data_IF_655946324827
#
_entry.id   IF_655946324827
#
_cell.length_a   1.000
_cell.length_b   1.000
_cell.length_c   1.000
_cell.angle_alpha   90.00
_cell.angle_beta   90.00
_cell.angle_gamma   90.00
#
_symmetry.space_group_name_H-M   'P 1'
#
loop_
_entity.id
_entity.type
_entity.pdbx_description
1 polymer ?
#
# COMPACT_ATOMS: atom_id res chain seq x y z
N UNK A 1 10.96 11.81 16.88
CA UNK A 1 10.58 11.60 16.84
C UNK A 1 10.00 11.89 15.64
N UNK A 2 10.05 11.84 15.38
CA UNK A 2 9.95 11.33 14.39
C UNK A 2 9.16 10.81 13.47
N UNK A 3 9.53 10.27 13.91
CA UNK A 3 8.28 9.24 13.61
C UNK A 3 7.64 9.37 12.49
N UNK A 4 7.36 10.42 11.81
CA UNK A 4 6.75 11.01 11.03
C UNK A 4 7.35 10.05 9.34
N UNK A 5 7.16 9.26 9.51
CA UNK A 5 8.39 8.93 8.08
C UNK A 5 6.81 8.44 7.42
N UNK A 6 6.63 8.70 5.77
CA UNK A 6 6.25 8.25 5.01
C UNK A 6 6.71 7.13 4.25
N UNK A 7 5.86 6.21 3.62
CA UNK A 7 6.38 5.34 2.27
C UNK A 7 5.06 5.38 1.47
N UNK A 8 5.87 5.74 0.24
CA UNK A 8 4.70 5.89 -0.76
C UNK A 8 4.87 4.09 -1.53
N UNK A 9 4.01 3.38 -1.96
CA UNK A 9 3.71 2.09 -2.69
C UNK A 9 2.74 2.04 -3.74
N UNK A 10 3.07 1.27 -4.53
CA UNK A 10 2.13 0.54 -5.58
C UNK A 10 1.89 -1.04 -5.45
N UNK A 11 0.50 -0.87 -5.68
CA UNK A 11 0.13 -2.45 -5.41
C UNK A 11 -0.59 -2.47 -6.66
N UNK A 12 -0.97 -3.57 -7.53
CA UNK A 12 -1.31 -4.27 -8.81
C UNK A 12 -2.00 -5.67 -8.35
N UNK A 13 -3.18 -5.73 -9.33
CA UNK A 13 -3.82 -7.17 -9.32
C UNK A 13 -2.68 -8.13 -9.81
N UNK A 14 -3.36 -9.77 -9.61
CA UNK A 14 -2.33 -10.50 -10.40
C UNK A 14 -2.26 -10.44 -11.91
N UNK A 15 -3.18 -9.88 -12.70
CA UNK A 15 -2.92 -9.56 -14.08
C UNK A 15 -1.95 -7.96 -14.59
N UNK A 16 -1.90 -7.87 -13.34
CA UNK A 16 -1.06 -6.32 -13.23
C UNK A 16 -1.75 -5.19 -14.40
N UNK A 17 -2.92 -5.26 -14.61
CA UNK A 17 -4.11 -4.24 -14.99
C UNK A 17 -4.04 -3.46 -14.73
N UNK A 18 -4.45 -3.26 -13.36
CA UNK A 18 -4.51 -1.98 -12.49
C UNK A 18 -3.55 -2.07 -11.35
N UNK A 19 -3.60 -0.54 -11.28
CA UNK A 19 -2.25 0.27 -10.54
C UNK A 19 -2.89 1.12 -9.35
N UNK A 20 -2.42 0.59 -8.52
CA UNK A 20 -3.36 1.74 -7.31
C UNK A 20 -1.73 2.36 -6.46
N UNK A 21 -1.93 3.18 -6.59
CA UNK A 21 -0.86 4.07 -5.39
C UNK A 21 -1.38 4.97 -4.18
N UNK A 22 -0.62 4.27 -3.26
CA UNK A 22 -0.80 5.08 -1.97
C UNK A 22 0.62 5.71 -1.47
N UNK A 23 -0.19 6.01 0.18
CA UNK A 23 0.91 6.13 0.99
C UNK A 23 0.66 6.00 2.32
N UNK A 24 1.53 5.62 3.29
CA UNK A 24 1.30 4.96 4.76
C UNK A 24 2.55 5.22 5.26
N UNK A 25 2.33 5.44 6.47
CA UNK A 25 3.83 5.53 7.54
C UNK A 25 3.76 4.02 7.89
N UNK A 26 2.81 2.71 7.68
CA UNK A 26 3.66 1.53 7.69
C UNK A 26 3.14 0.79 6.95
N UNK A 27 3.88 0.33 6.25
CA UNK A 27 3.76 -0.14 4.98
C UNK A 27 3.57 -1.91 5.23
N UNK A 28 4.32 -2.51 5.83
CA UNK A 28 3.89 -3.44 6.69
C UNK A 28 2.63 -3.75 6.68
N UNK A 29 1.96 -3.21 7.57
CA UNK A 29 0.71 -3.33 8.12
C UNK A 29 -0.27 -2.98 7.04
N UNK A 30 0.06 -1.66 6.23
CA UNK A 30 -1.35 -1.62 4.98
C UNK A 30 -1.01 -2.79 4.16
N UNK A 31 0.14 -3.29 3.81
CA UNK A 31 0.43 -4.56 2.98
C UNK A 31 -0.65 -5.37 3.29
N UNK A 32 -0.34 -5.98 4.75
CA UNK A 32 -1.42 -6.85 5.28
C UNK A 32 -3.04 -6.64 4.98
N UNK A 33 -3.28 -5.41 5.39
CA UNK A 33 -4.67 -4.92 5.59
C UNK A 33 -5.03 -5.02 3.51
N UNK A 34 -4.39 -4.82 2.90
CA UNK A 34 -4.75 -4.71 1.48
C UNK A 34 -4.90 -6.18 1.33
N UNK A 35 -4.18 -7.13 1.50
CA UNK A 35 -4.29 -8.31 1.02
C UNK A 35 -5.52 -8.95 1.69
N UNK A 36 -6.25 -8.51 2.97
CA UNK A 36 -6.90 -8.93 3.58
C UNK A 36 -8.41 -8.35 3.05
N UNK A 37 -8.33 -7.66 2.31
CA UNK A 37 -9.05 -6.81 1.71
C UNK A 37 -9.82 -6.16 3.14
N UNK A 38 -9.52 -5.62 3.94
CA UNK A 38 -9.98 -5.15 5.29
C UNK A 38 -10.98 -3.22 4.59
N UNK A 39 -10.03 -2.84 4.23
CA UNK A 39 -10.33 -1.51 3.90
C UNK A 39 -10.99 -1.46 2.11
N UNK A 40 -12.32 -1.02 2.40
CA UNK A 40 -13.40 -1.41 1.03
C UNK A 40 -12.73 -0.11 -0.20
N UNK A 41 -13.16 0.11 -0.80
CA UNK A 41 -12.52 1.24 -2.44
C UNK A 41 -12.03 0.48 -2.91
N UNK A 42 -10.98 1.24 -4.03
CA UNK A 42 -10.62 0.69 -5.07
C UNK A 42 -9.92 -0.49 -4.65
N UNK A 43 -8.77 -0.32 -4.03
CA UNK A 43 -7.91 -1.54 -3.75
C UNK A 43 -8.65 -2.99 -3.79
N UNK A 44 -9.48 -2.88 -2.85
CA UNK A 44 -10.52 -4.11 -2.45
C UNK A 44 -11.28 -4.81 -3.84
N UNK A 45 -12.34 -3.51 -4.25
CA UNK A 45 -12.83 -3.28 -5.68
C UNK A 45 -11.88 -4.25 -6.93
N UNK A 46 -10.74 -4.20 -7.13
CA UNK A 46 -9.93 -4.62 -8.14
C UNK A 46 -8.63 -5.49 -7.90
N UNK A 47 -9.19 -5.70 -6.04
CA UNK A 47 -7.51 -6.75 -5.48
C UNK A 47 -6.44 -6.45 -6.28
N UNK A 48 -6.01 -5.28 -5.87
CA UNK A 48 -4.94 -5.28 -6.02
C UNK A 48 -3.86 -5.29 -4.85
N UNK A 49 -3.81 -6.44 -4.85
CA UNK A 49 -3.46 -7.23 -3.08
C UNK A 49 -1.52 -7.27 -3.35
N UNK A 50 -0.95 -7.17 -4.80
CA UNK A 50 0.31 -7.28 -4.81
C UNK A 50 1.38 -6.58 -4.53
N UNK A 51 1.96 -6.18 -3.83
CA UNK A 51 3.10 -5.28 -3.94
C UNK A 51 4.30 -5.26 -4.98
N UNK A 52 4.42 -3.80 -5.49
CA UNK A 52 5.25 -4.37 -6.61
C UNK A 52 6.48 -2.91 -6.64
N UNK A 53 5.86 -1.79 -6.01
CA UNK A 53 7.16 -0.76 -5.52
C UNK A 53 6.93 -0.21 -4.30
N UNK A 54 7.80 0.78 -3.87
CA UNK A 54 7.90 1.41 -2.49
C UNK A 54 8.86 2.43 -2.85
N UNK A 55 8.72 3.10 -1.38
CA UNK A 55 9.59 4.42 -1.41
C UNK A 55 9.76 4.86 0.00
N UNK A 56 10.53 4.72 0.74
CA UNK A 56 10.32 5.19 1.93
C UNK A 56 11.32 6.68 2.25
N UNK A 57 10.60 7.46 2.64
CA UNK A 57 10.96 9.07 2.65
C UNK A 57 10.64 9.11 4.72
N UNK A 58 11.85 9.88 4.86
CA UNK A 58 11.74 10.85 6.43
C UNK A 58 10.83 11.09 6.85
N UNK A 59 9.72 11.64 6.08
CA UNK A 59 9.01 13.15 6.65
C UNK A 59 8.06 12.66 5.90
N UNK A 60 6.67 12.42 6.02
CA UNK A 60 5.32 12.10 5.71
C UNK A 60 5.08 12.93 5.26
N UNK A 61 5.43 14.42 5.27
CA UNK A 61 4.87 15.10 3.99
C UNK A 61 5.40 15.07 2.51
N UNK A 62 6.42 14.90 2.99
CA UNK A 62 7.11 14.33 1.52
C UNK A 62 6.68 13.06 1.04
N UNK A 63 6.23 12.32 1.36
CA UNK A 63 5.84 10.91 0.99
C UNK A 63 4.20 11.40 0.00
N UNK A 64 3.90 12.03 1.08
CA UNK A 64 2.37 12.58 -0.05
C UNK A 64 2.81 13.38 -0.98
N UNK A 65 3.71 14.01 -0.83
CA UNK A 65 4.06 14.95 -2.26
C UNK A 65 4.22 13.93 -3.38
N UNK A 66 5.22 13.51 -3.37
CA UNK A 66 5.56 12.09 -4.07
C UNK A 66 4.29 11.21 -4.58
N UNK A 67 3.60 10.98 -3.25
CA UNK A 67 2.08 10.04 -3.59
C UNK A 67 1.47 11.04 -4.63
N UNK A 68 1.19 12.00 -4.74
CA UNK A 68 0.11 12.92 -5.57
C UNK A 68 0.96 12.84 -6.68
N UNK A 69 2.47 13.13 -6.86
CA UNK A 69 3.00 13.78 -8.21
C UNK A 69 2.84 11.77 -8.75
N UNK A 70 2.65 10.87 -7.94
CA UNK A 70 3.14 9.80 -8.77
C UNK A 70 1.63 9.29 -9.75
N UNK A 71 0.42 9.76 -8.69
CA UNK A 71 -0.67 10.33 -9.46
C UNK A 71 -0.97 10.40 -10.43
N UNK A 72 -0.36 11.51 -10.64
CA UNK A 72 -0.45 12.35 -12.25
C UNK A 72 0.11 11.50 -13.32
N UNK A 73 1.38 11.11 -13.10
CA UNK A 73 1.83 10.59 -14.11
C UNK A 73 1.02 9.44 -15.10
N UNK A 74 1.79 9.47 -16.30
CA UNK A 74 0.95 8.48 -17.10
C UNK A 74 1.46 6.77 -16.70
N UNK A 75 0.45 6.30 -17.19
CA UNK A 75 0.59 4.45 -16.52
C UNK A 75 1.81 4.19 -17.19
N UNK A 76 2.08 4.40 -18.62
CA UNK A 76 3.35 3.79 -18.83
C UNK A 76 4.95 4.35 -18.10
N UNK A 77 4.76 5.71 -17.36
CA UNK A 77 5.86 6.12 -16.47
C UNK A 77 5.82 5.47 -15.16
N UNK A 78 4.88 5.06 -14.87
CA UNK A 78 4.67 3.99 -13.38
C UNK A 78 4.83 2.60 -13.72
N UNK A 79 4.93 2.21 -14.84
CA UNK A 79 5.16 1.10 -15.43
C UNK A 79 6.66 0.57 -15.63
N UNK A 80 7.72 2.22 -16.01
CA UNK A 80 8.86 1.97 -16.31
C UNK A 80 9.68 1.88 -15.12
N UNK A 81 9.06 2.90 -13.87
CA UNK A 81 9.26 3.01 -12.59
C UNK A 81 9.56 1.46 -11.76
N UNK A 82 7.80 1.17 -11.99
CA UNK A 82 8.02 -0.36 -11.38
C UNK A 82 9.15 -1.20 -11.84
N UNK A 83 9.08 -1.63 -13.07
CA UNK A 83 9.94 -2.30 -13.92
C UNK A 83 11.50 -1.73 -13.53
N UNK A 84 12.02 -0.57 -13.11
CA UNK A 84 13.71 -0.48 -13.10
C UNK A 84 13.41 -1.01 -11.45
N UNK A 85 12.74 -0.93 -10.69
CA UNK A 85 12.61 -1.53 -9.21
C UNK A 85 12.44 -3.12 -9.04
N UNK A 86 11.72 -3.46 -9.62
CA UNK A 86 11.29 -4.74 -9.83
C UNK A 86 11.18 -5.97 -11.06
N UNK A 87 11.86 -6.16 -12.04
CA UNK A 87 11.82 -6.20 -12.88
C UNK A 87 10.53 -7.26 -13.54
N UNK A 88 10.81 -8.33 -12.31
CA UNK A 88 9.46 -9.36 -12.72
C UNK A 88 8.17 -9.12 -12.27
N UNK A 89 8.06 -7.56 -11.35
CA UNK A 89 6.82 -7.45 -10.73
C UNK A 89 6.32 -8.39 -10.17
N UNK A 90 7.48 -8.83 -8.76
CA UNK A 90 6.80 -10.30 -8.18
C UNK A 90 6.23 -9.40 -6.89
N UNK A 91 5.52 -10.36 -5.90
CA UNK A 91 5.22 -9.72 -5.20
C UNK A 91 6.11 -9.31 -3.98
N UNK A 92 6.40 -7.94 -3.64
CA UNK A 92 7.25 -7.95 -2.59
C UNK A 92 6.67 -7.86 -0.92
N UNK A 93 5.57 -8.60 -0.66
CA UNK A 93 5.51 -8.25 0.77
C UNK A 93 6.27 -9.01 1.57
N UNK A 94 7.11 -10.14 1.24
CA UNK A 94 7.66 -11.32 2.16
C UNK A 94 9.29 -10.45 2.69
N UNK A 95 9.26 -9.63 1.34
CA UNK A 95 10.60 -8.35 1.76
C UNK A 95 10.73 -7.94 2.35
N UNK A 96 9.41 -7.29 2.94
CA UNK A 96 9.30 -5.95 3.67
C UNK A 96 8.71 -6.47 4.86
N UNK A 97 8.66 -7.82 4.93
CA UNK A 97 8.15 -8.82 6.43
C UNK A 97 6.67 -9.11 6.32
N UNK A 98 5.67 -8.58 5.38
CA UNK A 98 4.16 -8.89 5.19
C UNK A 98 4.15 -10.14 4.44
N UNK A 99 4.90 -11.37 5.58
CA UNK A 99 4.69 -12.68 4.96
C UNK A 99 3.20 -13.67 5.54
N UNK A 100 3.21 -14.74 5.82
CA UNK A 100 1.26 -15.09 5.50
C UNK A 100 1.62 -14.98 7.05
N UNK A 101 2.55 -15.42 7.59
CA UNK A 101 2.59 -15.29 9.66
C UNK A 101 2.15 -13.72 10.08
N UNK A 102 2.27 -12.95 9.33
CA UNK A 102 2.42 -11.40 9.85
C UNK A 102 1.06 -11.17 9.45
N UNK A 103 0.77 -11.68 7.98
CA UNK A 103 -0.79 -11.31 7.91
C UNK A 103 -1.45 -12.23 8.47
N UNK A 104 -1.57 -13.16 9.14
CA UNK A 104 -2.64 -14.07 9.94
C UNK A 104 -2.54 -13.63 10.91
N UNK A 105 -1.76 -12.71 11.60
CA UNK A 105 -1.53 -12.22 12.91
C UNK A 105 -3.02 -10.58 12.97
N UNK A 106 -2.80 -10.25 11.67
CA UNK A 106 -2.69 -8.63 11.73
C UNK A 106 -4.49 -9.00 11.27
N UNK A 107 -4.82 -10.41 10.78
CA UNK A 107 -6.12 -10.68 10.39
C UNK A 107 -6.75 -10.71 11.81
N UNK A 108 -6.27 -11.66 12.88
CA UNK A 108 -6.89 -11.86 13.94
C UNK A 108 -6.69 -10.69 14.84
N UNK A 109 -5.68 -9.84 14.39
CA UNK A 109 -6.27 -8.41 15.15
C UNK A 109 -8.06 -7.89 14.94
N UNK A 110 -7.47 -7.92 13.72
CA UNK A 110 -8.99 -7.28 13.31
C UNK A 110 -10.09 -8.03 13.89
N UNK A 111 -10.09 -9.00 13.48
CA UNK A 111 -11.16 -9.98 14.14
C UNK A 111 -11.72 -10.03 15.42
N UNK A 112 -10.68 -9.70 16.39
CA UNK A 112 -10.94 -9.76 17.93
C UNK A 112 -11.16 -8.17 18.13
N UNK A 113 -10.15 -7.46 17.52
CA UNK A 113 -10.36 -6.30 17.84
C UNK A 113 -11.41 -5.45 17.36
N UNK A 114 -12.00 -5.56 16.39
CA UNK A 114 -12.29 -5.13 15.64
C UNK A 114 -13.56 -4.23 16.22
N UNK A 115 -13.88 -4.44 17.22
CA UNK A 115 -14.62 -4.30 18.36
C UNK A 115 -13.70 -3.03 18.79
N UNK A 116 -12.66 -2.82 18.83
CA UNK A 116 -12.11 -1.66 19.70
C UNK A 116 -12.13 -0.76 18.67
N UNK A 117 -12.20 -0.77 17.97
CA UNK A 117 -11.68 -0.28 17.39
C UNK A 117 -12.20 0.95 16.66
N UNK A 118 -12.50 1.38 16.71
CA UNK A 118 -13.00 2.10 16.04
C UNK A 118 -11.57 3.15 15.20
N UNK A 119 -10.76 2.91 15.68
CA UNK A 119 -9.82 3.90 14.69
C UNK A 119 -10.22 3.35 13.96
N UNK A 120 -9.69 4.38 13.20
CA UNK A 120 -9.99 4.05 12.34
C UNK A 120 -8.89 4.47 11.53
N UNK A 121 -8.70 3.85 10.86
CA UNK A 121 -7.30 3.82 10.25
C UNK A 121 -7.77 4.38 9.11
N UNK A 122 -8.42 5.07 8.32
CA UNK A 122 -8.18 5.73 7.52
C UNK A 122 -7.78 6.63 7.54
N UNK A 123 -7.33 7.20 8.17
CA UNK A 123 -6.34 7.76 8.15
C UNK A 123 -5.98 7.81 6.71
N UNK A 124 -4.40 7.89 6.89
CA UNK A 124 -3.81 8.24 5.65
C UNK A 124 -4.52 7.81 4.14
N UNK A 125 -4.31 6.69 4.72
CA UNK A 125 -4.51 5.57 3.24
C UNK A 125 -5.74 6.09 2.42
N UNK A 126 -6.01 6.48 2.98
CA UNK A 126 -7.48 7.05 1.82
C UNK A 126 -7.58 7.64 0.87
N UNK A 127 -6.58 8.34 1.50
CA UNK A 127 -6.33 9.80 1.38
C UNK A 127 -6.08 9.79 0.15
N UNK A 128 -5.11 8.78 -0.32
CA UNK A 128 -4.69 8.96 -1.94
C UNK A 128 -5.09 8.01 -2.88
N UNK A 129 -6.03 7.23 -2.74
CA UNK A 129 -6.93 6.48 -3.14
C UNK A 129 -7.27 6.79 -4.33
N UNK A 130 -7.00 7.47 -5.12
CA UNK A 130 -7.98 7.86 -5.97
C UNK A 130 -7.58 7.16 -7.28
N UNK A 131 -8.19 6.36 -7.81
CA UNK A 131 -7.54 6.03 -9.16
C UNK A 131 -6.93 6.74 -10.17
N UNK A 132 -5.86 6.78 -10.35
CA UNK A 132 -5.33 7.58 -11.41
C UNK A 132 -5.61 7.07 -12.86
#
# INVERSE_FOLDING_TARGET
MNSLQGIVYILTNKHNSVLYTGVTRNLRRRNAEHKLHINHGFSAKYNTNKLVYYEWFERLDVAIRREKQLKKWHRDWKEKLITDFNPEWKDLAEDIGADSEFIQAVKETYECGALLSGTDPKSIGDAGSSPA
#
